data_IF_505265122181
#
_entry.id   IF_505265122181
#
_cell.length_a   1.000
_cell.length_b   1.000
_cell.length_c   1.000
_cell.angle_alpha   90.00
_cell.angle_beta   90.00
_cell.angle_gamma   90.00
#
_symmetry.space_group_name_H-M   'P 1'
#
loop_
_entity.id
_entity.type
_entity.pdbx_description
1 polymer ?
#
# COMPACT_ATOMS: atom_id res chain seq x y z
N UNK A 1 25.92 -1.90 4.87
CA UNK A 1 24.79 -2.35 3.99
C UNK A 1 23.57 -1.61 4.55
N UNK A 2 22.62 -0.78 4.22
CA UNK A 2 21.62 -0.09 4.45
C UNK A 2 20.45 -1.09 4.04
N UNK A 3 20.08 -1.69 5.18
CA UNK A 3 19.21 -2.62 4.88
C UNK A 3 17.38 -1.06 4.90
N UNK A 4 17.43 -1.49 3.38
CA UNK A 4 16.03 -0.54 3.05
C UNK A 4 14.73 -0.99 3.51
N UNK A 5 14.37 -0.15 4.61
CA UNK A 5 12.97 -0.80 5.30
C UNK A 5 11.83 -1.21 4.46
N UNK A 6 11.06 -1.89 4.34
CA UNK A 6 10.15 -2.00 3.61
C UNK A 6 9.00 -2.14 4.26
N UNK A 7 7.62 -1.41 3.85
CA UNK A 7 6.36 -1.29 4.49
C UNK A 7 5.19 -1.54 3.55
N UNK A 8 4.70 -2.09 4.15
CA UNK A 8 2.83 -2.49 3.52
C UNK A 8 2.10 -1.75 4.33
N UNK A 9 1.03 -1.04 2.73
CA UNK A 9 0.42 -0.41 2.92
C UNK A 9 -1.12 -1.14 2.58
N UNK A 10 -2.44 -1.08 3.56
CA UNK A 10 -3.76 -1.08 3.00
C UNK A 10 -4.61 -0.19 2.14
N UNK A 11 -5.00 -0.46 1.14
CA UNK A 11 -5.50 0.78 0.46
C UNK A 11 -6.70 0.52 0.05
N UNK A 12 -8.01 1.12 0.80
CA UNK A 12 -8.68 1.06 0.12
C UNK A 12 -9.22 2.14 -1.68
N UNK A 13 -9.40 1.47 -2.58
CA UNK A 13 -9.70 1.87 -3.95
C UNK A 13 -9.45 0.90 -5.28
N UNK A 14 -9.61 1.07 -6.51
CA UNK A 14 -9.35 0.33 -7.38
C UNK A 14 -8.15 0.13 -7.76
N UNK A 15 -7.66 -1.03 -7.79
CA UNK A 15 -6.64 -2.27 -7.99
C UNK A 15 -6.15 -1.81 -8.98
N UNK A 16 -6.74 -1.20 -10.27
CA UNK A 16 -5.78 -0.50 -11.39
C UNK A 16 -5.76 0.86 -11.33
N UNK A 17 -6.32 1.88 -10.33
CA UNK A 17 -6.33 3.06 -10.42
C UNK A 17 -5.03 2.95 -9.84
N UNK A 18 -4.70 2.32 -8.37
CA UNK A 18 -3.53 2.20 -7.56
C UNK A 18 -1.90 1.93 -8.25
N UNK A 19 -2.69 1.41 -9.48
CA UNK A 19 -1.16 0.60 -10.25
C UNK A 19 -1.37 1.88 -11.46
N UNK A 20 -2.00 2.38 -11.71
CA UNK A 20 -1.76 3.48 -12.44
C UNK A 20 -0.91 4.73 -11.73
N UNK A 21 -1.46 5.23 -10.89
CA UNK A 21 -0.92 6.29 -10.06
C UNK A 21 0.27 6.16 -9.37
N UNK A 22 0.61 4.71 -8.96
CA UNK A 22 1.89 4.16 -8.06
C UNK A 22 3.43 3.61 -9.38
N UNK A 23 2.33 3.11 -10.91
CA UNK A 23 3.28 2.42 -11.68
C UNK A 23 4.25 1.16 -10.76
N UNK A 24 5.47 1.79 -11.41
CA UNK A 24 6.51 0.65 -10.72
C UNK A 24 7.07 0.78 -9.13
N UNK A 25 6.64 2.16 -8.51
CA UNK A 25 7.24 2.79 -7.44
C UNK A 25 6.93 1.34 -6.24
N UNK A 26 5.67 0.87 -6.49
CA UNK A 26 4.87 0.25 -5.45
C UNK A 26 4.86 -1.59 -6.13
N UNK A 27 5.14 -2.27 -5.02
CA UNK A 27 4.29 -3.39 -5.50
C UNK A 27 3.35 -3.80 -5.17
N UNK A 28 1.79 -4.69 -5.74
CA UNK A 28 1.16 -4.76 -5.16
C UNK A 28 1.05 -6.45 -4.57
N UNK A 29 0.54 -6.48 -3.58
CA UNK A 29 0.78 -7.97 -3.03
C UNK A 29 0.13 -8.77 -3.39
N UNK A 30 -1.39 -8.15 -2.93
CA UNK A 30 -2.63 -9.22 -3.15
C UNK A 30 -3.67 -7.72 -2.80
N UNK A 31 -4.43 -8.23 -3.54
CA UNK A 31 -6.08 -7.60 -4.09
C UNK A 31 -6.64 -8.34 -2.46
N UNK A 32 -7.59 -7.43 -2.33
CA UNK A 32 -8.99 -7.54 -1.57
C UNK A 32 -10.28 -6.48 -1.96
N UNK A 33 -11.32 -7.61 -1.60
CA UNK A 33 -12.70 -6.61 -2.06
C UNK A 33 -12.41 -5.37 -1.31
N UNK A 34 -12.63 -4.34 -2.48
CA UNK A 34 -12.15 -2.74 -1.88
C UNK A 34 -11.02 -2.32 -2.07
N UNK A 35 -10.17 -3.10 -2.23
CA UNK A 35 -8.60 -2.58 -1.74
C UNK A 35 -7.67 -3.36 -2.42
N UNK A 36 -6.36 -2.69 -1.94
CA UNK A 36 -5.03 -3.35 -2.40
C UNK A 36 -3.97 -3.19 -1.65
N UNK A 37 -3.30 -4.52 -1.15
CA UNK A 37 -2.34 -4.34 -0.26
C UNK A 37 -1.00 -4.15 -1.09
N UNK A 38 -0.38 -3.09 -1.12
CA UNK A 38 1.10 -2.50 -1.51
C UNK A 38 2.33 -2.72 -0.74
N UNK A 39 3.02 -2.93 -1.36
CA UNK A 39 4.52 -2.70 -0.97
C UNK A 39 5.29 -2.00 -1.17
N UNK A 40 5.60 -0.79 -0.08
CA UNK A 40 6.45 0.18 -0.58
C UNK A 40 7.94 0.31 -0.08
N UNK A 41 8.69 1.02 -0.42
CA UNK A 41 9.93 1.78 0.82
C UNK A 41 9.38 2.39 1.74
N UNK A 42 9.80 2.46 2.85
CA UNK A 42 9.61 3.51 4.27
C UNK A 42 9.64 4.78 3.73
N UNK A 43 10.91 5.30 3.15
CA UNK A 43 10.95 6.48 2.29
C UNK A 43 10.05 6.77 1.26
N UNK A 44 9.39 6.63 0.73
CA UNK A 44 8.16 6.27 -0.37
C UNK A 44 6.49 6.47 0.26
N UNK A 45 6.83 5.99 1.65
CA UNK A 45 5.70 5.61 1.89
C UNK A 45 4.53 7.36 2.25
N UNK A 46 5.24 8.46 2.91
CA UNK A 46 4.60 9.77 3.24
C UNK A 46 4.33 10.06 1.12
N UNK A 47 5.42 9.77 0.35
CA UNK A 47 4.68 10.55 -0.92
C UNK A 47 3.57 9.56 -1.36
N UNK A 48 3.53 8.11 -1.65
CA UNK A 48 2.76 7.36 -1.60
C UNK A 48 1.28 7.85 -1.21
N UNK A 49 1.31 7.62 0.28
CA UNK A 49 0.37 8.85 0.93
C UNK A 49 -0.58 9.69 0.61
N UNK A 50 0.13 10.67 -0.32
CA UNK A 50 -0.30 11.85 -0.81
C UNK A 50 -0.67 11.41 -2.19
N UNK A 51 0.07 10.79 -2.73
CA UNK A 51 -0.72 10.75 -4.10
C UNK A 51 -2.08 9.80 -4.15
N UNK A 52 -1.99 8.76 -3.38
CA UNK A 52 -3.63 7.84 -3.11
C UNK A 52 -4.54 8.98 -2.23
N UNK A 53 -4.22 9.61 -1.61
CA UNK A 53 -5.44 10.58 -0.79
C UNK A 53 -6.02 11.46 -1.72
N UNK A 54 -4.72 12.39 -3.14
CA UNK A 54 -4.99 13.15 -4.02
C UNK A 54 -5.61 12.56 -4.97
N UNK A 55 -5.93 11.04 -5.17
CA UNK A 55 -6.87 10.54 -6.22
C UNK A 55 -8.30 9.83 -5.83
N UNK A 56 -8.26 10.21 -4.19
CA UNK A 56 -9.48 9.38 -3.64
C UNK A 56 -9.09 8.48 -2.94
N UNK A 57 -8.14 7.76 -3.06
CA UNK A 57 -7.58 6.50 -2.10
C UNK A 57 -7.47 6.74 -1.12
N UNK A 58 -8.21 5.66 -0.08
CA UNK A 58 -8.00 5.94 1.59
C UNK A 58 -6.94 4.92 1.98
N UNK A 59 -5.68 5.14 2.35
CA UNK A 59 -5.06 4.01 3.25
C UNK A 59 -5.46 4.14 4.51
N UNK A 60 -5.82 2.56 5.02
CA UNK A 60 -6.43 2.38 5.72
C UNK A 60 -5.35 1.79 7.13
N UNK A 61 -4.75 0.75 6.67
CA UNK A 61 -3.47 0.68 7.60
C UNK A 61 -2.59 0.52 7.16
N UNK A 62 -0.77 0.59 7.54
CA UNK A 62 0.09 0.26 7.57
C UNK A 62 1.23 -0.43 8.54
N UNK A 63 1.46 -1.44 8.24
CA UNK A 63 2.42 -2.31 8.85
C UNK A 63 3.77 -2.59 8.23
N UNK A 64 4.94 -3.03 8.96
CA UNK A 64 6.06 -3.39 8.22
C UNK A 64 6.02 -5.05 8.08
N UNK A 65 5.03 -5.48 8.29
CA UNK A 65 5.24 -7.13 8.43
C UNK A 65 3.56 -7.34 8.17
N UNK A 66 3.89 -8.02 6.96
CA UNK A 66 2.75 -8.93 6.30
C UNK A 66 1.73 -9.29 6.91
N UNK A 67 2.46 -10.54 7.61
CA UNK A 67 1.14 -11.17 8.63
C UNK A 67 0.41 -10.31 9.58
N UNK A 68 0.93 -9.20 9.89
CA UNK A 68 0.23 -8.49 10.80
C UNK A 68 -0.72 -7.97 10.67
N UNK A 69 -0.75 -7.29 9.03
CA UNK A 69 -1.31 -6.42 7.63
C UNK A 69 -2.47 -7.29 7.68
N UNK A 70 -2.07 -8.72 7.15
CA UNK A 70 -3.63 -9.56 6.75
C UNK A 70 -4.47 -9.92 8.03
N UNK A 71 -4.27 -10.39 9.22
CA UNK A 71 -4.56 -10.58 10.40
C UNK A 71 -5.54 -9.77 10.37
N UNK A 72 -5.54 -8.16 10.33
CA UNK A 72 -6.44 -6.90 10.62
C UNK A 72 -7.05 -6.77 9.59
N UNK A 73 -6.82 -7.72 8.12
CA UNK A 73 -8.14 -7.31 7.37
C UNK A 73 -9.04 -7.51 7.27
N UNK A 74 -10.65 -7.38 7.22
CA UNK A 74 -11.74 -7.69 7.78
C UNK A 74 -11.51 -8.67 6.81
N UNK A 75 -12.15 -9.95 7.16
CA UNK A 75 -12.07 -11.40 6.53
C UNK A 75 -13.34 -10.99 5.34
#
# INVERSE_FOLDING_TARGET
MMRVKKRYLFVLGSVPQIKALLGKDVRIVFSVPGGAVIKCFLASEPRVKRVLNGAGCKVVLSSGILKKLKARLPK
#
